data_IF_933820229747
#
_entry.id   IF_933820229747
#
_cell.length_a   1.000
_cell.length_b   1.000
_cell.length_c   1.000
_cell.angle_alpha   90.00
_cell.angle_beta   90.00
_cell.angle_gamma   90.00
#
_symmetry.space_group_name_H-M   'P 1'
#
loop_
_entity.id
_entity.type
_entity.pdbx_description
1 polymer ?
#
# COMPACT_ATOMS: atom_id res chain seq x y z
N UNK A 1 4.83 5.01 -20.36
CA UNK A 1 4.82 4.91 -19.74
C UNK A 1 5.98 5.20 -18.72
N UNK A 2 5.44 5.04 -17.38
CA UNK A 2 6.18 5.36 -16.61
C UNK A 2 6.89 4.74 -16.05
N UNK A 3 8.94 4.17 -16.32
CA UNK A 3 9.40 2.63 -15.78
C UNK A 3 10.28 3.20 -14.56
N UNK A 4 9.26 3.59 -13.34
CA UNK A 4 9.92 3.65 -11.94
C UNK A 4 9.19 3.96 -10.60
N UNK A 5 7.86 3.28 -11.16
CA UNK A 5 7.05 2.87 -9.57
C UNK A 5 7.12 1.02 -9.42
N UNK A 6 6.79 0.95 -8.12
CA UNK A 6 7.16 -0.40 -7.92
C UNK A 6 5.49 -1.30 -8.04
N UNK A 7 6.03 -2.48 -8.41
CA UNK A 7 4.49 -3.37 -9.10
C UNK A 7 3.23 -2.91 -7.77
N UNK A 8 3.38 -2.65 -6.60
CA UNK A 8 2.75 -2.34 -5.97
C UNK A 8 2.44 -0.65 -5.57
N UNK A 9 3.15 -0.05 -6.03
CA UNK A 9 2.49 1.44 -6.09
C UNK A 9 1.64 1.45 -7.64
N UNK A 10 1.95 0.96 -8.56
CA UNK A 10 1.27 0.81 -9.67
C UNK A 10 -0.80 0.18 -9.69
N UNK A 11 -0.48 -1.18 -8.63
CA UNK A 11 -1.26 -1.47 -8.12
C UNK A 11 -2.30 -0.73 -7.24
N UNK A 12 -2.24 -0.16 -5.92
CA UNK A 12 -2.52 0.82 -5.28
C UNK A 12 -3.16 2.06 -6.48
N UNK A 13 -2.48 2.69 -7.77
CA UNK A 13 -3.27 3.86 -8.37
C UNK A 13 -4.24 3.04 -9.29
N UNK A 14 -4.61 2.10 -9.65
CA UNK A 14 -5.85 1.22 -9.93
C UNK A 14 -6.61 0.65 -8.47
N UNK A 15 -6.25 1.08 -7.74
CA UNK A 15 -7.50 0.66 -6.94
C UNK A 15 -8.95 1.38 -6.89
N UNK A 16 -8.68 2.85 -7.14
CA UNK A 16 -10.10 3.40 -7.13
C UNK A 16 -10.90 3.55 -7.98
N UNK A 17 -10.18 3.15 -9.16
CA UNK A 17 -10.83 2.75 -10.65
C UNK A 17 -11.65 1.45 -10.25
N UNK A 18 -11.63 0.00 -10.25
CA UNK A 18 -11.49 -1.07 -9.73
C UNK A 18 -12.50 -1.29 -8.76
N UNK A 19 -12.28 -0.61 -7.27
CA UNK A 19 -13.73 0.03 -6.50
C UNK A 19 -14.79 0.60 -7.21
N UNK A 20 -14.47 1.42 -7.40
CA UNK A 20 -15.67 1.94 -8.37
C UNK A 20 -16.19 0.95 -9.12
N UNK A 21 -16.06 0.13 -10.11
CA UNK A 21 -16.45 -0.84 -11.14
C UNK A 21 -17.03 -1.96 -10.04
N UNK A 22 -16.38 -2.23 -9.22
CA UNK A 22 -17.05 -3.12 -7.99
C UNK A 22 -18.68 -2.59 -7.46
N UNK A 23 -18.27 -1.38 -7.08
CA UNK A 23 -19.71 -0.48 -6.58
C UNK A 23 -20.77 -0.61 -7.63
N UNK A 24 -20.68 -0.09 -8.46
CA UNK A 24 -20.96 -0.16 -9.72
C UNK A 24 -21.52 -1.12 -10.16
N UNK A 25 -20.90 -2.55 -10.10
CA UNK A 25 -21.84 -3.31 -10.19
C UNK A 25 -22.28 -4.46 -8.95
N UNK A 26 -21.97 -4.11 -7.66
CA UNK A 26 -23.28 -4.01 -6.41
C UNK A 26 -24.32 -3.62 -6.91
N UNK A 27 -24.21 -2.26 -7.51
CA UNK A 27 -25.74 -1.51 -7.15
C UNK A 27 -26.40 -1.70 -8.37
N UNK A 28 -25.64 -2.07 -9.28
CA UNK A 28 -26.29 -2.74 -10.79
C UNK A 28 -27.27 -4.08 -10.60
N UNK A 29 -26.60 -4.47 -10.11
CA UNK A 29 -27.15 -6.17 -9.59
C UNK A 29 -27.90 -6.58 -8.75
N UNK A 30 -28.05 -5.35 -7.60
CA UNK A 30 -29.17 -4.93 -6.60
C UNK A 30 -30.24 -4.67 -7.18
N UNK A 31 -30.14 -3.78 -8.17
CA UNK A 31 -31.11 -2.80 -8.73
C UNK A 31 -32.12 -4.18 -9.69
N UNK A 32 -31.47 -4.81 -10.73
CA UNK A 32 -31.62 -5.86 -11.49
C UNK A 32 -32.49 -6.90 -10.55
N UNK A 33 -32.24 -7.50 -9.53
CA UNK A 33 -32.80 -8.13 -8.42
C UNK A 33 -33.88 -7.74 -8.04
N UNK A 34 -34.01 -6.19 -7.50
CA UNK A 34 -35.47 -5.33 -7.41
C UNK A 34 -36.18 -5.40 -8.26
N UNK A 35 -36.18 -4.77 -9.51
CA UNK A 35 -36.78 -5.32 -10.60
C UNK A 35 -37.64 -6.44 -10.67
N UNK A 36 -36.59 -7.13 -11.20
CA UNK A 36 -37.43 -8.91 -11.00
C UNK A 36 -38.59 -9.19 -9.63
N UNK A 37 -38.04 -8.66 -8.34
CA UNK A 37 -38.67 -9.33 -7.56
C UNK A 37 -39.78 -8.18 -7.25
N UNK A 38 -39.99 -6.67 -7.63
CA UNK A 38 -41.33 -6.26 -8.16
C UNK A 38 -42.28 -6.62 -9.47
N UNK A 39 -41.62 -7.03 -10.08
CA UNK A 39 -42.80 -8.17 -11.42
C UNK A 39 -43.02 -8.95 -10.77
N UNK A 40 -42.06 -10.14 -10.37
CA UNK A 40 -42.55 -11.34 -9.67
C UNK A 40 -43.85 -11.18 -8.54
N UNK A 41 -43.59 -10.34 -7.61
CA UNK A 41 -44.17 -9.94 -6.82
C UNK A 41 -45.72 -9.32 -6.81
N UNK A 42 -45.60 -8.93 -8.22
CA UNK A 42 -47.35 -8.37 -8.89
C UNK A 42 -48.12 -9.43 -9.91
N UNK A 43 -47.36 -10.99 -10.01
CA UNK A 43 -47.96 -11.90 -10.66
C UNK A 43 -49.00 -12.68 -10.30
N UNK A 44 -49.95 -12.46 -10.65
CA UNK A 44 -51.43 -13.39 -10.26
C UNK A 44 -51.37 -14.86 -10.28
N UNK A 45 -51.12 -15.67 -8.82
CA UNK A 45 -51.34 -17.39 -9.24
C UNK A 45 -51.83 -17.75 -10.57
N UNK A 46 -52.88 -17.06 -10.49
CA UNK A 46 -54.11 -17.62 -11.67
C UNK A 46 -54.33 -17.42 -13.07
N UNK A 47 -53.22 -16.27 -12.88
CA UNK A 47 -53.39 -15.64 -14.25
C UNK A 47 -52.66 -16.27 -15.32
N UNK A 48 -53.69 -16.32 -16.37
CA UNK A 48 -53.34 -17.52 -17.65
C UNK A 48 -52.07 -16.78 -18.20
N UNK A 49 -51.38 -15.77 -17.98
CA UNK A 49 -50.62 -15.32 -18.53
C UNK A 49 -49.16 -15.27 -17.50
N UNK A 50 -49.59 -15.44 -16.58
CA UNK A 50 -48.21 -15.31 -15.48
C UNK A 50 -46.76 -16.40 -15.32
N UNK A 51 -47.24 -17.28 -16.22
CA UNK A 51 -45.94 -17.92 -16.05
C UNK A 51 -45.28 -17.15 -17.89
N UNK A 52 -45.61 -17.04 -18.50
CA UNK A 52 -45.01 -16.60 -19.81
C UNK A 52 -44.32 -15.25 -19.21
N UNK A 53 -45.03 -14.27 -18.39
CA UNK A 53 -44.62 -12.92 -17.94
C UNK A 53 -43.28 -13.73 -16.64
N UNK A 54 -43.77 -14.44 -15.69
CA UNK A 54 -42.41 -14.93 -14.99
C UNK A 54 -41.34 -15.23 -15.77
N UNK A 55 -41.09 -16.38 -17.40
CA UNK A 55 -40.53 -16.81 -18.09
C UNK A 55 -39.40 -15.40 -18.87
N UNK A 56 -40.42 -14.41 -19.22
CA UNK A 56 -39.83 -12.92 -19.30
C UNK A 56 -38.66 -12.36 -18.59
N UNK A 57 -39.25 -12.11 -17.63
CA UNK A 57 -38.66 -11.65 -16.61
C UNK A 57 -37.38 -12.55 -15.63
N UNK A 58 -37.11 -13.36 -16.16
CA UNK A 58 -36.30 -14.09 -16.00
C UNK A 58 -35.37 -14.05 -16.80
N UNK A 59 -35.21 -14.07 -18.18
CA UNK A 59 -34.33 -13.52 -19.25
C UNK A 59 -34.23 -12.39 -19.28
N UNK A 60 -34.77 -11.32 -19.06
CA UNK A 60 -34.82 -10.08 -19.18
C UNK A 60 -33.24 -9.76 -17.52
N UNK A 61 -33.84 -10.36 -16.06
CA UNK A 61 -33.29 -10.79 -15.01
C UNK A 61 -31.69 -10.89 -15.26
N UNK A 62 -31.66 -11.87 -16.22
CA UNK A 62 -30.57 -13.03 -16.44
C UNK A 62 -29.62 -12.00 -17.54
N UNK A 63 -30.37 -11.28 -18.55
CA UNK A 63 -29.25 -10.52 -19.25
C UNK A 63 -28.09 -9.68 -18.73
N UNK A 64 -29.07 -9.00 -18.32
CA UNK A 64 -28.47 -7.46 -17.42
C UNK A 64 -27.34 -8.39 -16.10
N UNK A 65 -28.06 -9.02 -15.15
CA UNK A 65 -27.73 -9.78 -14.41
C UNK A 65 -25.95 -10.72 -14.38
N UNK A 66 -25.92 -11.10 -15.36
CA UNK A 66 -24.81 -12.11 -15.76
C UNK A 66 -23.81 -10.78 -15.93
N UNK A 67 -24.11 -9.75 -16.43
CA UNK A 67 -23.38 -8.46 -16.67
C UNK A 67 -22.48 -8.07 -15.76
N UNK A 68 -23.60 -8.18 -14.41
CA UNK A 68 -22.56 -7.67 -12.99
C UNK A 68 -21.56 -8.36 -11.88
N UNK A 69 -22.71 -10.11 -12.58
CA UNK A 69 -21.97 -10.99 -11.45
C UNK A 69 -20.28 -11.13 -12.23
N UNK A 70 -20.28 -11.30 -13.77
CA UNK A 70 -18.54 -11.74 -14.28
C UNK A 70 -18.36 -10.18 -13.91
N UNK A 71 -18.60 -8.75 -14.25
CA UNK A 71 -17.72 -7.71 -13.68
C UNK A 71 -17.11 -7.91 -12.38
N UNK A 72 -18.24 -8.55 -11.23
CA UNK A 72 -17.95 -8.37 -9.61
C UNK A 72 -17.03 -9.42 -9.35
N UNK A 73 -16.84 -10.46 -10.15
CA UNK A 73 -16.09 -11.17 -9.45
C UNK A 73 -14.33 -11.48 -10.87
N UNK A 74 -14.62 -10.59 -11.86
CA UNK A 74 -13.28 -10.00 -12.77
C UNK A 74 -12.13 -9.07 -12.29
N UNK A 75 -13.49 -7.84 -11.18
CA UNK A 75 -12.59 -7.24 -10.29
C UNK A 75 -12.40 -7.41 -9.01
N UNK A 76 -13.05 -8.39 -8.52
CA UNK A 76 -13.14 -9.12 -6.84
C UNK A 76 -11.28 -9.04 -6.70
N UNK A 77 -10.58 -9.59 -7.21
CA UNK A 77 -9.33 -9.62 -6.86
C UNK A 77 -8.29 -8.60 -6.42
N UNK A 78 -9.18 -7.60 -6.45
CA UNK A 78 -8.37 -6.00 -6.19
C UNK A 78 -9.20 -5.65 -4.46
N UNK A 79 -9.63 -6.53 -4.04
CA UNK A 79 -9.78 -6.77 -2.43
C UNK A 79 -9.06 -7.50 -1.74
N UNK A 80 -8.65 -8.45 -2.32
CA UNK A 80 -7.77 -9.63 -2.04
C UNK A 80 -6.13 -8.59 -1.92
N UNK A 81 -5.65 -8.07 -2.98
CA UNK A 81 -4.43 -7.12 -3.23
C UNK A 81 -4.29 -6.28 -2.11
N UNK A 82 -5.70 -5.11 -1.37
CA UNK A 82 -5.84 -4.32 -0.59
C UNK A 82 -5.31 -4.91 0.69
N UNK A 83 -6.02 -5.99 0.87
CA UNK A 83 -5.39 -6.89 2.41
C UNK A 83 -4.03 -7.38 2.34
N UNK A 84 -4.06 -7.65 1.22
CA UNK A 84 -2.00 -8.19 1.02
C UNK A 84 -1.66 -6.76 1.80
N UNK A 85 -1.60 -5.70 0.85
CA UNK A 85 -0.82 -4.54 1.00
C UNK A 85 -1.18 -3.94 2.60
N UNK A 86 -2.22 -4.30 3.31
CA UNK A 86 -2.38 -3.99 4.47
C UNK A 86 -1.82 -4.59 5.38
N UNK A 87 -1.45 -5.96 5.15
CA UNK A 87 -0.86 -6.65 6.14
C UNK A 87 0.94 -6.65 5.96
N UNK A 88 1.23 -6.46 4.63
CA UNK A 88 2.78 -5.99 4.22
C UNK A 88 3.22 -4.58 4.88
N UNK A 89 2.59 -4.33 4.82
CA UNK A 89 2.59 -2.70 5.04
C UNK A 89 3.07 -2.98 6.72
N UNK A 90 5.04 -2.24 6.68
CA UNK A 90 5.28 -2.08 8.21
C UNK A 90 4.37 -0.68 9.09
N UNK A 91 4.36 -0.80 9.91
CA UNK A 91 3.82 0.09 10.90
C UNK A 91 4.43 1.11 11.03
N UNK A 92 4.64 2.36 10.07
CA UNK A 92 5.22 3.26 10.45
C UNK A 92 4.02 4.40 11.44
N UNK A 93 4.54 4.10 12.42
CA UNK A 93 3.85 4.92 13.81
C UNK A 93 4.54 6.55 13.83
N UNK A 94 3.28 7.31 13.51
CA UNK A 94 4.20 8.85 13.32
C UNK A 94 4.86 9.39 14.45
N UNK A 95 4.63 8.45 15.36
CA UNK A 95 5.56 8.35 16.69
C UNK A 95 7.33 8.04 16.02
N UNK A 96 7.12 6.99 15.19
CA UNK A 96 8.57 6.64 14.97
C UNK A 96 9.38 7.19 13.61
N UNK A 97 8.75 8.23 13.25
CA UNK A 97 8.88 9.37 12.19
C UNK A 97 9.32 10.18 12.99
N UNK A 98 8.83 10.78 13.65
CA UNK A 98 8.67 12.24 14.62
C UNK A 98 9.84 11.92 15.75
N UNK A 99 9.93 10.85 16.23
CA UNK A 99 11.19 10.39 16.99
C UNK A 99 12.49 10.10 16.46
N UNK A 100 12.20 10.05 14.96
CA UNK A 100 13.59 9.80 14.52
C UNK A 100 13.98 11.34 13.65
N UNK A 101 13.69 11.92 13.31
CA UNK A 101 13.47 13.22 13.08
C UNK A 101 14.08 14.10 14.35
N UNK A 102 13.54 14.04 15.40
CA UNK A 102 14.03 14.39 16.70
C UNK A 102 15.36 13.90 17.71
N UNK A 103 15.56 12.88 17.38
CA UNK A 103 17.05 12.39 17.34
C UNK A 103 18.03 12.73 16.26
N UNK A 104 17.37 12.67 15.24
CA UNK A 104 18.52 13.32 14.23
C UNK A 104 19.16 15.12 14.20
N UNK A 105 17.70 15.55 15.20
CA UNK A 105 17.63 17.20 15.42
C UNK A 105 18.41 17.11 16.64
N UNK A 106 18.49 16.27 17.51
CA UNK A 106 19.63 16.43 18.90
C UNK A 106 20.75 16.49 18.89
N UNK A 107 21.08 17.35 19.75
CA UNK A 107 22.33 17.85 19.98
C UNK A 107 23.26 16.47 20.61
N UNK A 108 22.40 15.33 21.32
CA UNK A 108 23.00 14.64 22.15
C UNK A 108 23.54 13.18 21.04
N UNK A 109 23.61 13.39 19.50
CA UNK A 109 24.04 12.37 18.87
C UNK A 109 25.24 13.09 18.35
N UNK A 110 25.63 14.20 18.35
CA UNK A 110 26.41 14.97 18.15
C UNK A 110 27.74 14.57 19.15
N UNK A 111 27.45 14.60 20.46
CA UNK A 111 28.40 14.06 21.77
C UNK A 111 28.68 12.95 21.53
N UNK A 112 27.93 11.55 21.05
CA UNK A 112 28.11 10.61 21.03
C UNK A 112 29.13 10.39 20.24
N UNK A 113 29.48 11.37 19.21
CA UNK A 113 30.22 10.58 17.86
C UNK A 113 31.35 11.39 18.49
N UNK A 114 31.88 12.46 19.56
CA UNK A 114 32.97 13.14 20.31
C UNK A 114 33.43 12.38 20.84
N UNK A 115 32.78 11.40 21.52
CA UNK A 115 32.93 10.67 23.46
C UNK A 115 33.96 9.66 22.41
N UNK A 116 33.95 9.47 21.42
CA UNK A 116 35.08 8.26 21.33
C UNK A 116 36.06 8.47 20.14
N UNK A 117 36.64 9.64 20.61
CA UNK A 117 38.08 10.20 19.99
C UNK A 117 39.04 8.91 21.10
N UNK A 118 39.76 8.75 20.32
CA UNK A 118 41.02 7.67 21.46
C UNK A 118 42.26 9.05 21.78
N UNK A 119 42.30 9.17 22.60
CA UNK A 119 43.10 10.39 22.69
C UNK A 119 44.59 9.48 22.98
N UNK A 120 45.18 10.46 21.83
CA UNK A 120 46.40 9.92 21.09
C UNK A 120 47.62 10.78 22.45
N UNK A 121 48.33 10.04 23.13
CA UNK A 121 49.48 10.55 24.09
C UNK A 121 50.52 11.13 23.31
N UNK A 122 50.72 12.84 23.79
CA UNK A 122 51.82 13.86 23.01
C UNK A 122 53.31 13.22 23.14
N UNK A 123 53.68 12.96 22.22
CA UNK A 123 55.47 12.79 22.36
C UNK A 123 56.13 14.07 21.70
N UNK A 124 56.84 14.69 22.23
CA UNK A 124 57.66 16.26 22.45
C UNK A 124 58.27 15.78 21.24
N UNK A 125 58.99 16.85 20.74
CA UNK A 125 59.72 17.11 20.14
C UNK A 125 60.92 18.13 20.36
N UNK A 126 62.09 17.86 20.05
CA UNK A 126 63.52 18.91 20.30
C UNK A 126 64.17 18.95 18.66
N UNK A 127 64.03 19.98 18.24
CA UNK A 127 64.49 20.01 17.13
C UNK A 127 66.00 21.42 17.45
N UNK A 128 67.19 21.33 17.24
CA UNK A 128 68.14 21.64 17.32
C UNK A 128 69.40 21.24 16.23
N UNK A 129 70.22 21.74 14.99
CA UNK A 129 70.68 20.92 14.62
C UNK A 129 72.06 20.97 14.81
N UNK A 130 73.09 20.00 14.77
CA UNK A 130 73.85 20.10 13.73
C UNK A 130 75.78 20.03 14.91
N UNK A 131 75.98 18.45 14.01
CA UNK A 131 77.58 18.61 14.57
C UNK A 131 78.58 18.38 15.32
N UNK A 132 78.94 17.07 15.34
CA UNK A 132 80.45 16.57 15.07
C UNK A 132 81.45 16.92 16.02
N UNK A 133 82.25 16.57 17.26
CA UNK A 133 83.29 16.18 17.62
C UNK A 133 83.72 15.06 18.30
N UNK A 134 84.70 14.11 17.80
CA UNK A 134 85.58 13.33 17.67
C UNK A 134 86.08 13.67 19.44
N UNK A 135 86.05 12.71 20.33
CA UNK A 135 87.08 12.04 20.92
C UNK A 135 87.38 10.93 22.34
N UNK A 136 88.06 9.77 21.57
CA UNK A 136 89.28 9.14 22.20
C UNK A 136 88.48 8.13 24.04
N UNK A 137 88.66 7.36 24.03
CA UNK A 137 89.44 6.27 24.80
C UNK A 137 89.24 6.49 26.51
N UNK A 138 88.48 5.14 27.05
CA UNK A 138 89.72 4.21 27.54
C UNK A 138 89.10 2.62 27.44
#
# INVERSE_FOLDING_TARGET
MLPFLDPQDRAEGRWPYRLRVLREALEGGARVQADFEFVTGALLPDHPRAGAAFAKAVVERNAEGWHYSLTWTESGGVLVEMAQAERGRPVRSPQSTQVQAARARSPHAAHQSLATTPVPVTAVPPGLLAHDRVRRSR
#
